data_IF_861976393800
#
_entry.id   IF_861976393800
#
_cell.length_a   1.000
_cell.length_b   1.000
_cell.length_c   1.000
_cell.angle_alpha   90.00
_cell.angle_beta   90.00
_cell.angle_gamma   90.00
#
_symmetry.space_group_name_H-M   'P 1'
#
loop_
_entity.id
_entity.type
_entity.pdbx_description
1 polymer ?
#
# COMPACT_ATOMS: atom_id res chain seq x y z
N UNK A 1 25.24 74.30 14.29
CA UNK A 1 24.01 73.43 13.93
C UNK A 1 24.05 72.59 13.37
N UNK A 2 23.84 71.35 14.11
CA UNK A 2 24.44 69.78 12.88
C UNK A 2 22.48 69.63 12.72
N UNK A 3 21.99 68.96 11.85
CA UNK A 3 21.02 68.51 11.73
C UNK A 3 21.42 67.04 11.96
N UNK A 4 20.53 67.01 12.86
CA UNK A 4 20.60 64.56 12.59
C UNK A 4 19.33 64.15 11.95
N UNK A 5 19.51 63.22 10.93
CA UNK A 5 18.23 63.02 10.02
C UNK A 5 18.31 61.46 10.95
N UNK A 6 16.78 61.29 11.52
CA UNK A 6 16.58 59.78 11.71
C UNK A 6 15.61 59.22 10.99
N UNK A 7 16.41 58.03 10.77
CA UNK A 7 16.06 57.04 9.55
C UNK A 7 15.06 55.88 10.34
N UNK A 8 13.55 56.49 10.42
CA UNK A 8 12.33 55.23 10.65
C UNK A 8 12.63 53.88 9.94
N UNK A 9 13.32 52.86 10.25
CA UNK A 9 13.48 51.72 9.29
C UNK A 9 12.23 51.17 10.15
N UNK A 10 11.01 51.02 9.26
CA UNK A 10 9.69 50.33 9.41
C UNK A 10 10.30 48.97 9.31
N UNK A 11 9.92 47.92 10.11
CA UNK A 11 10.13 46.52 10.17
C UNK A 11 9.10 45.79 9.37
N UNK A 12 8.37 45.68 8.93
CA UNK A 12 8.01 44.75 8.06
C UNK A 12 8.31 43.38 8.48
N UNK A 13 7.57 42.89 9.69
CA UNK A 13 7.17 41.58 10.21
C UNK A 13 6.70 40.65 9.27
N UNK A 14 7.21 39.71 8.70
CA UNK A 14 7.00 38.16 7.71
C UNK A 14 5.64 37.67 8.05
N UNK A 15 4.41 37.86 7.41
CA UNK A 15 3.68 37.04 7.64
C UNK A 15 3.96 35.93 7.14
N UNK A 16 4.15 35.45 6.85
CA UNK A 16 4.78 33.98 5.98
C UNK A 16 4.40 32.71 6.60
N UNK A 17 4.94 32.84 8.05
CA UNK A 17 4.60 31.38 9.11
C UNK A 17 3.21 30.51 8.33
N UNK A 18 2.05 31.63 8.75
CA UNK A 18 0.98 30.64 9.13
C UNK A 18 0.09 29.95 7.80
N UNK A 19 0.83 29.75 6.79
CA UNK A 19 0.39 28.59 5.52
C UNK A 19 1.21 27.83 5.80
N UNK A 20 2.40 27.65 6.17
CA UNK A 20 3.05 26.42 5.80
C UNK A 20 2.86 24.81 6.89
N UNK A 21 2.41 25.42 8.25
CA UNK A 21 2.09 24.46 9.07
C UNK A 21 0.56 23.91 8.76
N UNK A 22 -0.47 24.57 8.22
CA UNK A 22 -1.68 23.91 7.57
C UNK A 22 -1.67 22.93 6.73
N UNK A 23 -0.94 23.26 5.52
CA UNK A 23 -0.65 22.55 4.47
C UNK A 23 0.52 21.31 4.75
N UNK A 24 0.98 20.89 6.13
CA UNK A 24 1.49 19.75 6.45
C UNK A 24 0.86 18.90 7.35
N UNK A 25 -0.25 19.39 8.03
CA UNK A 25 -1.08 18.86 8.85
C UNK A 25 -2.22 17.78 7.46
N UNK A 26 -2.59 18.38 6.26
CA UNK A 26 -2.80 18.07 5.39
C UNK A 26 -2.55 16.77 4.83
N UNK A 27 -0.83 16.96 4.48
CA UNK A 27 -0.33 16.03 4.02
C UNK A 27 -0.53 14.40 4.36
N UNK A 28 0.11 15.13 5.82
CA UNK A 28 0.41 14.43 6.76
C UNK A 28 -1.62 13.05 6.84
N UNK A 29 -2.43 14.16 6.90
CA UNK A 29 -4.05 13.51 6.90
C UNK A 29 -4.29 11.97 5.90
N UNK A 30 -3.90 12.51 4.74
CA UNK A 30 -4.08 12.35 3.30
C UNK A 30 -3.01 10.76 3.41
N UNK A 31 -1.61 10.89 3.73
CA UNK A 31 -0.42 9.71 3.73
C UNK A 31 -1.52 8.92 4.57
N UNK A 32 -1.54 9.24 5.86
CA UNK A 32 -2.33 8.21 6.72
C UNK A 32 -3.82 7.38 6.04
N UNK A 33 -4.63 8.49 5.39
CA UNK A 33 -6.24 7.67 5.00
C UNK A 33 -5.63 6.92 4.06
N UNK A 34 -4.88 6.74 3.26
CA UNK A 34 -4.31 5.74 2.33
C UNK A 34 -3.86 5.06 2.75
N UNK A 35 -2.56 4.70 4.00
CA UNK A 35 -2.64 3.73 4.94
C UNK A 35 -3.76 3.31 5.47
N UNK A 36 -4.62 3.51 6.06
CA UNK A 36 -5.79 2.98 6.74
C UNK A 36 -6.70 2.30 5.84
N UNK A 37 -7.07 2.83 4.42
CA UNK A 37 -8.18 2.50 3.57
C UNK A 37 -7.13 0.86 2.85
N UNK A 38 -5.56 1.54 2.40
CA UNK A 38 -5.17 0.21 2.18
C UNK A 38 -5.06 -0.88 2.76
N UNK A 39 -5.11 -1.23 4.31
CA UNK A 39 -4.90 -1.97 4.93
C UNK A 39 -6.11 -2.55 5.96
N UNK A 40 -7.67 -1.56 5.10
CA UNK A 40 -8.91 -2.20 5.29
C UNK A 40 -9.03 -3.06 3.67
N UNK A 41 -8.18 -3.29 2.96
CA UNK A 41 -8.84 -3.70 1.48
C UNK A 41 -9.53 -2.82 0.54
N UNK A 42 -9.73 -1.73 0.99
CA UNK A 42 -10.10 -0.73 0.26
C UNK A 42 -8.74 0.19 -0.57
N UNK A 43 -8.83 -0.47 -1.54
CA UNK A 43 -7.46 0.08 -2.30
C UNK A 43 -7.74 0.78 -3.29
N UNK A 44 -8.99 0.91 -3.79
CA UNK A 44 -9.56 2.30 -4.62
C UNK A 44 -9.56 3.19 -4.04
N UNK A 45 -9.80 3.43 -2.55
CA UNK A 45 -9.93 4.52 -1.71
C UNK A 45 -8.78 4.76 -1.21
N UNK A 46 -7.76 3.64 -1.06
CA UNK A 46 -6.40 4.18 -0.82
C UNK A 46 -5.60 4.72 -1.87
N UNK A 47 -5.48 4.06 -3.55
CA UNK A 47 -5.05 4.94 -4.30
C UNK A 47 -5.48 6.73 -4.69
N UNK A 48 -6.95 6.74 -4.63
CA UNK A 48 -7.48 8.35 -4.07
C UNK A 48 -6.89 9.17 -3.87
N UNK A 49 -6.80 8.37 -2.29
CA UNK A 49 -5.96 9.42 -1.08
C UNK A 49 -4.14 10.23 -1.27
N UNK A 50 -4.01 8.95 -1.80
CA UNK A 50 -2.45 9.16 -2.32
C UNK A 50 -2.31 9.98 -3.36
N UNK A 51 -3.24 9.92 -4.28
CA UNK A 51 -3.08 10.70 -5.95
C UNK A 51 -3.68 11.94 -5.12
N UNK A 52 -4.19 12.63 -4.55
CA UNK A 52 -4.90 13.41 -3.98
C UNK A 52 -3.17 14.16 -3.25
N UNK A 53 -2.82 13.37 -2.75
CA UNK A 53 -1.91 14.01 -1.50
C UNK A 53 -0.54 14.26 -3.15
N UNK A 54 -0.24 13.25 -4.03
CA UNK A 54 0.55 13.71 -5.09
C UNK A 54 0.18 15.15 -6.03
N UNK A 55 -1.15 15.13 -5.86
CA UNK A 55 -1.83 16.46 -6.35
C UNK A 55 -0.62 18.07 -5.68
N UNK A 56 -1.12 17.64 -4.02
CA UNK A 56 -0.63 18.51 -3.50
C UNK A 56 0.45 18.89 -3.48
N UNK A 57 1.74 17.49 -3.48
CA UNK A 57 3.32 18.20 -3.10
C UNK A 57 3.60 18.55 -4.93
N UNK A 58 4.14 19.76 -4.68
CA UNK A 58 4.53 20.37 -5.79
C UNK A 58 6.13 19.81 -6.35
N UNK A 59 5.72 19.51 -7.63
CA UNK A 59 7.12 19.23 -8.50
C UNK A 59 8.01 19.71 -8.70
N UNK A 60 9.03 19.73 -7.65
CA UNK A 60 9.85 20.15 -7.05
C UNK A 60 11.04 19.30 -6.54
N UNK A 61 12.41 20.10 -6.73
CA UNK A 61 13.55 19.19 -6.43
C UNK A 61 13.43 18.61 -5.25
N UNK A 62 13.15 19.27 -3.75
CA UNK A 62 13.22 18.43 -2.83
C UNK A 62 12.37 17.69 -2.82
N UNK A 63 10.53 17.52 -3.16
CA UNK A 63 9.59 16.15 -3.05
C UNK A 63 10.11 15.38 -4.22
N UNK A 64 11.16 15.66 -4.89
CA UNK A 64 11.29 14.78 -6.27
C UNK A 64 10.90 13.36 -5.49
N UNK A 65 11.68 12.94 -4.86
CA UNK A 65 11.76 11.60 -3.69
C UNK A 65 10.52 11.04 -3.53
N UNK A 66 9.99 12.16 -2.42
CA UNK A 66 8.75 11.80 -1.54
C UNK A 66 7.14 11.39 -2.57
N UNK A 67 7.36 12.28 -3.50
CA UNK A 67 6.28 12.20 -4.76
C UNK A 67 6.15 10.97 -5.46
N UNK A 68 8.04 10.58 -5.96
CA UNK A 68 8.02 9.52 -6.61
C UNK A 68 7.74 8.09 -5.60
N UNK A 69 7.94 8.06 -4.01
CA UNK A 69 7.50 6.87 -3.21
C UNK A 69 5.73 6.98 -3.12
N UNK A 70 5.27 8.62 -3.30
CA UNK A 70 3.81 8.70 -3.14
C UNK A 70 3.17 7.59 -4.79
N UNK A 71 4.14 7.94 -5.69
CA UNK A 71 3.06 7.38 -6.92
C UNK A 71 3.29 6.08 -6.91
N UNK A 72 4.19 5.15 -6.54
CA UNK A 72 4.52 4.01 -6.23
C UNK A 72 3.69 3.38 -4.80
N UNK A 73 3.19 4.22 -3.86
CA UNK A 73 1.88 3.50 -3.01
C UNK A 73 0.78 3.63 -4.26
N UNK A 74 0.21 4.39 -4.88
CA UNK A 74 -1.15 4.84 -5.70
C UNK A 74 -0.75 3.58 -6.92
N UNK A 75 0.17 3.24 -7.12
CA UNK A 75 0.38 2.14 -8.77
C UNK A 75 0.23 0.83 -7.65
N UNK A 76 0.58 0.69 -6.61
CA UNK A 76 0.78 -0.62 -6.13
C UNK A 76 -0.59 -0.59 -5.78
N UNK A 77 -1.28 0.25 -5.12
CA UNK A 77 -2.50 0.12 -4.73
C UNK A 77 -3.54 -0.09 -5.83
N UNK A 78 -3.13 0.63 -7.04
CA UNK A 78 -3.99 -0.01 -8.20
C UNK A 78 -4.10 -1.42 -8.54
N UNK A 79 -2.97 -1.94 -8.53
CA UNK A 79 -2.53 -3.08 -9.03
C UNK A 79 -3.25 -4.08 -8.19
N UNK A 80 -2.94 -4.10 -6.43
CA UNK A 80 -3.16 -4.98 -5.78
C UNK A 80 -5.12 -5.04 -5.79
N UNK A 81 -5.83 -3.91 -5.66
CA UNK A 81 -7.34 -3.55 -6.39
C UNK A 81 -8.00 -4.40 -7.62
N UNK A 82 -7.09 -4.58 -8.39
CA UNK A 82 -7.28 -5.27 -9.49
C UNK A 82 -6.87 -6.61 -9.46
N UNK A 83 -5.83 -7.18 -8.61
CA UNK A 83 -5.77 -8.61 -8.32
C UNK A 83 -6.75 -9.33 -7.34
N UNK A 84 -6.91 -8.81 -6.40
CA UNK A 84 -7.74 -9.08 -5.58
C UNK A 84 -9.59 -8.55 -5.63
N UNK A 85 -9.79 -7.46 -5.99
CA UNK A 85 -11.20 -6.95 -6.18
C UNK A 85 -11.78 -7.56 -7.21
N UNK A 86 -13.42 -8.08 -6.73
CA UNK A 86 -14.08 -8.87 -8.54
C UNK A 86 -15.12 -7.53 -8.06
N UNK A 87 -15.66 -7.98 -9.58
CA UNK A 87 -17.01 -6.84 -9.81
C UNK A 87 -18.15 -7.83 -8.93
N UNK A 88 -19.32 -7.68 -9.23
CA UNK A 88 -20.39 -8.43 -8.70
C UNK A 88 -20.98 -9.75 -9.65
N UNK A 89 -19.84 -9.94 -11.42
CA UNK A 89 -20.38 -10.71 -12.04
C UNK A 89 -18.98 -12.10 -11.71
N UNK A 90 -18.04 -11.85 -10.30
CA UNK A 90 -17.09 -12.40 -10.34
C UNK A 90 -15.55 -12.01 -11.17
N UNK A 91 -15.89 -11.03 -12.11
CA UNK A 91 -14.91 -10.79 -13.26
C UNK A 91 -13.79 -9.90 -12.50
N UNK A 92 -12.82 -9.63 -12.72
CA UNK A 92 -11.78 -8.74 -12.16
C UNK A 92 -11.45 -7.34 -12.78
N UNK A 93 -11.21 -6.41 -12.35
CA UNK A 93 -11.75 -4.66 -12.71
C UNK A 93 -10.26 -4.24 -12.89
N UNK A 94 -10.34 -4.54 -14.36
CA UNK A 94 -9.67 -3.54 -15.23
C UNK A 94 -9.38 -2.08 -15.41
N UNK A 95 -10.66 -1.88 -14.23
CA UNK A 95 -10.74 -0.17 -14.46
C UNK A 95 -9.64 0.16 -13.18
N UNK A 96 -9.13 -0.51 -12.82
CA UNK A 96 -7.90 -0.64 -11.66
C UNK A 96 -6.56 0.11 -12.29
N UNK A 97 -6.21 -1.23 -13.15
CA UNK A 97 -5.18 -0.85 -14.16
C UNK A 97 -5.21 0.31 -14.98
N UNK A 98 -6.54 1.16 -15.64
CA UNK A 98 -6.33 2.15 -16.19
C UNK A 98 -6.09 3.40 -15.88
N UNK A 99 -6.86 3.56 -14.81
CA UNK A 99 -6.89 3.96 -13.83
C UNK A 99 -5.36 4.61 -12.98
N UNK A 100 -4.58 3.31 -13.13
CA UNK A 100 -3.11 3.90 -12.17
C UNK A 100 -2.36 4.04 -13.80
N UNK A 101 -2.89 3.89 -14.83
CA UNK A 101 -1.99 4.36 -16.33
C UNK A 101 -2.42 5.46 -16.30
N UNK A 102 -3.23 5.76 -16.28
CA UNK A 102 -3.64 7.27 -16.20
C UNK A 102 -2.89 8.47 -15.40
N UNK A 103 -3.06 8.13 -13.92
CA UNK A 103 -2.51 8.79 -12.65
C UNK A 103 -0.57 8.88 -13.20
N UNK A 104 0.05 7.91 -13.62
CA UNK A 104 1.38 7.18 -14.32
C UNK A 104 1.52 8.21 -15.60
N UNK A 105 0.67 8.22 -16.00
CA UNK A 105 0.88 9.25 -17.57
C UNK A 105 0.89 10.76 -17.27
N UNK A 106 0.16 11.41 -16.23
CA UNK A 106 -0.34 12.59 -15.61
C UNK A 106 1.26 12.93 -15.06
N UNK A 107 1.60 11.75 -13.97
CA UNK A 107 3.09 12.15 -13.34
C UNK A 107 3.92 12.39 -14.48
N UNK A 108 4.14 11.43 -15.16
CA UNK A 108 5.05 11.55 -16.22
C UNK A 108 5.23 12.86 -17.18
N UNK A 109 3.96 13.45 -17.14
CA UNK A 109 3.69 14.53 -18.27
C UNK A 109 4.46 15.51 -17.16
N UNK A 110 4.20 15.98 -15.93
CA UNK A 110 4.68 16.59 -15.30
C UNK A 110 6.20 17.21 -14.68
N UNK A 111 6.57 15.73 -14.09
CA UNK A 111 7.79 15.59 -14.37
C UNK A 111 8.81 15.56 -15.70
N UNK A 112 8.39 15.56 -16.77
CA UNK A 112 9.18 16.01 -17.53
C UNK A 112 8.73 17.74 -17.83
N UNK A 113 7.77 18.34 -17.93
CA UNK A 113 7.37 20.09 -17.56
C UNK A 113 8.63 20.63 -16.84
N UNK A 114 8.42 19.77 -15.66
CA UNK A 114 9.42 21.10 -14.11
C UNK A 114 11.01 20.08 -14.40
N UNK A 115 11.29 19.16 -15.24
CA UNK A 115 13.08 18.75 -15.01
C UNK A 115 13.31 18.55 -16.32
N UNK A 116 12.19 18.54 -17.58
CA UNK A 116 12.93 18.44 -18.96
C UNK A 116 13.47 16.92 -19.32
N UNK A 117 13.42 17.16 -20.73
CA UNK A 117 13.48 15.75 -20.97
C UNK A 117 14.96 14.50 -21.03
N UNK A 118 16.10 15.09 -20.39
CA UNK A 118 17.05 14.43 -19.97
C UNK A 118 16.68 13.76 -18.45
N UNK A 119 16.10 14.65 -17.61
CA UNK A 119 15.56 13.84 -16.17
C UNK A 119 14.92 12.44 -16.41
N UNK A 120 15.53 11.42 -15.68
CA UNK A 120 14.60 10.01 -15.61
C UNK A 120 14.03 10.11 -14.22
N UNK A 121 12.87 9.62 -13.69
CA UNK A 121 12.89 9.39 -12.97
C UNK A 121 13.58 7.90 -11.99
N UNK A 122 13.17 7.19 -11.11
CA UNK A 122 14.19 6.21 -10.47
C UNK A 122 13.85 5.43 -10.97
N UNK A 123 14.32 4.13 -11.16
CA UNK A 123 14.28 2.97 -11.54
C UNK A 123 13.49 2.06 -11.07
N UNK A 124 13.09 2.36 -10.02
CA UNK A 124 11.78 1.94 -8.82
C UNK A 124 10.37 2.05 -9.79
N UNK A 125 10.19 3.78 -9.88
CA UNK A 125 8.71 3.27 -11.00
C UNK A 125 8.96 3.47 -11.95
N UNK A 126 10.02 3.01 -12.82
CA UNK A 126 9.92 2.45 -14.33
C UNK A 126 9.82 1.22 -14.20
N UNK A 127 10.18 0.55 -13.27
CA UNK A 127 9.56 -1.41 -13.01
C UNK A 127 8.23 -1.43 -12.93
N UNK A 128 7.95 -0.47 -11.83
CA UNK A 128 6.38 -0.27 -11.59
C UNK A 128 5.92 -0.38 -12.66
N UNK A 129 6.10 1.27 -13.66
CA UNK A 129 5.50 1.53 -14.87
C UNK A 129 5.19 -0.24 -15.93
N UNK A 130 6.65 -0.59 -16.13
CA UNK A 130 6.33 -2.01 -17.11
C UNK A 130 5.62 -2.85 -16.77
N UNK A 131 5.73 -3.48 -15.15
CA UNK A 131 4.84 -4.10 -14.74
C UNK A 131 3.24 -3.96 -14.77
N UNK A 132 2.85 -2.61 -14.51
CA UNK A 132 1.61 -2.17 -14.62
C UNK A 132 1.07 -2.40 -16.33
N UNK A 133 1.74 -1.97 -17.13
CA UNK A 133 1.65 -2.19 -18.61
C UNK A 133 1.73 -3.41 -19.03
N UNK A 134 2.47 -4.06 -18.90
CA UNK A 134 2.59 -5.70 -18.86
C UNK A 134 1.67 -6.48 -18.15
N UNK A 135 0.86 -5.95 -17.03
CA UNK A 135 -0.68 -6.21 -16.41
C UNK A 135 -1.74 -6.02 -17.27
N UNK A 136 -1.95 -4.47 -18.11
CA UNK A 136 -3.21 -3.76 -18.93
C UNK A 136 -3.13 -4.97 -20.04
N UNK A 137 -2.01 -4.66 -20.45
CA UNK A 137 -1.90 -5.69 -21.63
C UNK A 137 -2.47 -7.24 -21.61
N UNK A 138 -1.87 -7.29 -21.01
CA UNK A 138 -2.19 -9.43 -20.29
C UNK A 138 -4.10 -9.32 -20.17
N UNK A 139 -4.56 -7.99 -19.50
CA UNK A 139 -5.32 -8.00 -18.66
C UNK A 139 -6.99 -7.79 -20.29
N UNK A 140 -6.42 -7.09 -20.77
CA UNK A 140 -6.89 -6.22 -22.10
C UNK A 140 -7.58 -7.38 -23.09
N UNK A 141 -5.99 -8.24 -22.89
CA UNK A 141 -5.83 -9.54 -23.97
C UNK A 141 -7.16 -10.59 -23.20
N UNK A 142 -6.71 -10.60 -22.15
CA UNK A 142 -8.25 -11.57 -21.47
C UNK A 142 -9.68 -11.27 -21.79
N UNK A 143 -9.84 -10.14 -21.80
CA UNK A 143 -11.10 -9.41 -21.74
C UNK A 143 -11.51 -9.45 -22.99
N UNK A 144 -10.76 -9.49 -24.07
CA UNK A 144 -11.31 -9.67 -25.28
C UNK A 144 -11.47 -10.74 -26.11
N UNK A 145 -10.41 -11.83 -25.37
CA UNK A 145 -10.49 -12.78 -25.63
C UNK A 145 -12.15 -13.82 -24.90
N UNK A 146 -12.60 -13.34 -23.73
CA UNK A 146 -13.58 -13.93 -23.70
C UNK A 146 -15.14 -13.45 -24.60
N UNK A 147 -15.54 -14.28 -24.96
CA UNK A 147 -17.00 -13.88 -25.71
C UNK A 147 -17.93 -13.54 -25.56
N UNK A 148 -18.60 -12.08 -25.98
CA UNK A 148 -19.80 -11.67 -25.37
C UNK A 148 -21.00 -12.88 -24.84
N UNK A 149 -21.57 -12.24 -23.74
CA UNK A 149 -22.40 -13.62 -23.19
C UNK A 149 -23.70 -13.54 -25.10
N UNK A 150 -24.08 -14.80 -25.25
CA UNK A 150 -24.88 -14.77 -26.04
C UNK A 150 -25.78 -13.92 -25.83
N UNK A 151 -26.39 -13.12 -26.77
CA UNK A 151 -27.35 -11.88 -26.50
C UNK A 151 -28.80 -12.66 -26.56
N UNK A 152 -28.87 -12.51 -24.81
CA UNK A 152 -30.10 -13.24 -24.71
C UNK A 152 -31.17 -12.43 -25.79
N UNK A 153 -31.23 -13.42 -26.67
CA UNK A 153 -32.46 -13.07 -28.07
C UNK A 153 -33.93 -12.94 -27.29
N UNK A 154 -33.97 -12.49 -26.49
CA UNK A 154 -35.41 -11.94 -25.49
C UNK A 154 -36.64 -11.72 -26.71
N UNK A 155 -36.76 -12.98 -26.83
CA UNK A 155 -37.59 -13.59 -27.76
C UNK A 155 -38.92 -12.80 -27.19
N UNK A 156 -38.77 -11.43 -27.81
CA UNK A 156 -40.32 -10.53 -26.79
C UNK A 156 -41.72 -11.52 -27.27
N UNK A 157 -41.74 -12.55 -26.82
CA UNK A 157 -43.41 -13.31 -26.63
C UNK A 157 -43.71 -12.21 -26.09
N UNK A 158 -45.25 -11.13 -26.46
CA UNK A 158 -46.20 -10.82 -26.49
C UNK A 158 -47.19 -11.46 -25.68
N UNK A 159 -47.53 -11.12 -24.21
CA UNK A 159 -48.67 -10.85 -24.10
C UNK A 159 -48.48 -9.84 -22.59
N UNK A 160 -49.15 -8.56 -22.13
CA UNK A 160 -50.53 -8.75 -22.55
C UNK A 160 -51.34 -8.50 -21.05
N UNK A 161 -51.20 -7.29 -20.57
CA UNK A 161 -52.57 -6.94 -19.39
C UNK A 161 -52.26 -7.52 -17.93
N UNK A 162 -52.31 -6.28 -17.30
CA UNK A 162 -53.36 -6.27 -16.21
C UNK A 162 -53.01 -5.44 -14.68
N UNK A 163 -53.61 -3.83 -15.08
CA UNK A 163 -53.47 -3.24 -13.77
C UNK A 163 -54.27 -3.74 -12.42
N UNK A 164 -53.51 -3.32 -11.87
CA UNK A 164 -54.37 -3.28 -9.94
C UNK A 164 -53.43 -3.76 -8.99
N UNK A 165 -52.83 -3.45 -7.86
CA UNK A 165 -53.69 -3.78 -6.40
C UNK A 165 -52.50 -3.40 -5.89
N UNK A 166 -52.57 -2.17 -4.19
CA UNK A 166 -52.23 -2.12 -3.33
C UNK A 166 -51.58 -3.26 -2.30
N UNK A 167 -50.65 -2.89 -1.32
CA UNK A 167 -50.75 -3.61 -0.31
C UNK A 167 -50.77 -5.28 0.33
N UNK A 168 -49.38 -5.03 0.92
CA UNK A 168 -48.75 -6.43 1.25
C UNK A 168 -47.34 -6.79 2.40
N UNK A 169 -48.20 -6.49 3.28
CA UNK A 169 -46.83 -6.38 4.70
C UNK A 169 -47.11 -7.81 4.89
N UNK A 170 -46.00 -8.39 5.10
CA UNK A 170 -45.35 -9.71 6.31
C UNK A 170 -44.60 -11.04 5.49
N UNK A 171 -44.11 -11.40 6.59
CA UNK A 171 -44.22 -12.72 6.70
C UNK A 171 -42.21 -13.43 6.23
N UNK A 172 -41.34 -13.55 6.58
CA UNK A 172 -40.93 -14.79 7.21
C UNK A 172 -40.86 -16.54 6.46
N UNK A 173 -39.81 -17.17 6.98
CA UNK A 173 -39.92 -18.70 6.88
C UNK A 173 -39.40 -18.93 5.92
N UNK A 174 -37.73 -19.46 5.61
CA UNK A 174 -37.45 -21.02 5.46
C UNK A 174 -37.30 -21.71 4.28
N UNK A 175 -36.05 -22.14 3.69
CA UNK A 175 -35.92 -23.54 3.18
C UNK A 175 -34.29 -23.67 3.05
N UNK A 176 -33.79 -24.18 3.77
CA UNK A 176 -33.64 -25.81 3.47
C UNK A 176 -33.56 -26.76 2.15
N UNK A 177 -31.90 -26.55 1.58
CA UNK A 177 -31.69 -27.18 0.57
C UNK A 177 -30.36 -27.82 0.49
N UNK A 178 -30.31 -28.72 0.54
CA UNK A 178 -29.61 -29.67 -0.04
C UNK A 178 -28.08 -29.09 -1.17
N UNK A 179 -27.05 -29.21 -0.53
CA UNK A 179 -26.28 -28.43 -1.92
C UNK A 179 -25.08 -30.08 -1.49
N UNK A 180 -24.31 -30.22 -3.07
CA UNK A 180 -23.62 -31.08 -2.96
C UNK A 180 -22.18 -30.73 -1.79
N UNK A 181 -21.69 -31.58 -1.13
CA UNK A 181 -20.41 -31.73 -0.83
C UNK A 181 -19.14 -31.20 -1.51
N UNK A 182 -18.76 -29.88 -2.02
CA UNK A 182 -17.88 -29.40 -2.41
C UNK A 182 -16.17 -29.39 -1.67
N UNK A 183 -15.71 -30.36 -2.07
CA UNK A 183 -14.25 -30.76 -1.38
C UNK A 183 -13.45 -29.59 -1.92
N UNK A 184 -13.60 -28.31 -1.22
CA UNK A 184 -12.47 -27.03 -1.23
C UNK A 184 -10.75 -28.00 -0.69
N UNK A 185 -10.21 -28.08 -1.39
CA UNK A 185 -8.90 -28.16 -1.12
C UNK A 185 -8.42 -26.78 -0.31
N UNK A 186 -8.96 -27.05 1.09
CA UNK A 186 -8.54 -25.94 1.69
C UNK A 186 -7.29 -25.46 1.94
N UNK A 187 -6.31 -24.54 1.06
CA UNK A 187 -5.16 -24.34 1.00
C UNK A 187 -4.42 -24.38 2.87
N UNK A 188 -3.94 -25.33 2.97
CA UNK A 188 -2.96 -25.16 4.40
C UNK A 188 -2.03 -24.29 4.65
N UNK A 189 -3.05 -23.00 4.15
CA UNK A 189 -2.12 -21.70 5.00
C UNK A 189 -1.65 -21.49 6.08
N UNK A 190 -0.42 -22.15 6.52
CA UNK A 190 -0.12 -22.15 8.32
C UNK A 190 0.43 -20.90 8.38
N UNK A 191 0.21 -19.65 7.99
CA UNK A 191 0.64 -18.53 8.42
C UNK A 191 1.84 -18.15 8.10
N UNK A 192 2.69 -19.05 7.44
CA UNK A 192 4.63 -18.65 7.59
C UNK A 192 4.69 -18.04 6.65
N UNK A 193 3.82 -17.71 5.70
CA UNK A 193 4.10 -16.82 4.19
C UNK A 193 3.85 -15.08 5.38
N UNK A 194 3.19 -15.34 5.51
CA UNK A 194 3.02 -13.69 6.71
C UNK A 194 4.16 -13.26 7.49
N UNK A 195 4.51 -14.33 8.50
CA UNK A 195 6.05 -14.60 9.18
C UNK A 195 6.99 -13.80 8.56
N UNK A 196 7.32 -14.69 7.14
CA UNK A 196 8.46 -14.38 6.64
C UNK A 196 8.34 -13.14 5.74
N UNK A 197 7.45 -12.62 4.99
CA UNK A 197 7.09 -11.70 4.21
C UNK A 197 7.20 -10.33 5.76
N UNK A 198 6.71 -9.91 6.81
CA UNK A 198 6.74 -9.48 7.67
C UNK A 198 8.04 -9.23 8.30
N UNK A 199 9.07 -10.08 8.24
CA UNK A 199 10.63 -10.72 8.26
C UNK A 199 11.15 -9.74 7.57
N UNK A 200 10.98 -10.24 6.44
CA UNK A 200 11.86 -9.22 5.59
C UNK A 200 11.62 -8.04 5.59
N UNK A 201 10.15 -7.36 5.60
CA UNK A 201 10.02 -5.73 5.29
C UNK A 201 10.47 -5.59 6.68
N UNK A 202 10.18 -6.12 8.01
CA UNK A 202 11.20 -5.57 8.84
C UNK A 202 12.42 -5.55 8.68
N UNK A 203 13.00 -5.99 8.40
CA UNK A 203 14.32 -5.72 8.09
C UNK A 203 14.70 -5.19 7.13
N UNK A 204 14.14 -4.85 6.29
CA UNK A 204 13.80 -3.83 5.03
C UNK A 204 14.00 -2.33 5.90
N UNK A 205 12.81 -2.08 7.06
CA UNK A 205 12.53 -1.44 7.59
C UNK A 205 13.84 -0.74 8.65
N UNK A 206 14.69 -1.81 9.15
CA UNK A 206 15.35 -1.19 9.76
C UNK A 206 16.88 -1.12 9.25
N UNK A 207 16.87 -1.18 8.14
CA UNK A 207 18.07 -0.68 6.93
C UNK A 207 17.79 0.88 6.73
N UNK A 208 15.97 1.10 6.95
CA UNK A 208 15.80 2.74 6.47
C UNK A 208 16.30 3.14 8.28
N UNK A 209 16.17 2.62 9.04
CA UNK A 209 16.70 3.16 10.38
C UNK A 209 17.98 3.33 10.56
N UNK A 210 18.50 2.42 9.86
CA UNK A 210 20.01 2.40 9.66
C UNK A 210 20.16 3.58 9.04
N UNK A 211 19.64 3.83 8.24
CA UNK A 211 19.98 4.84 6.96
C UNK A 211 19.98 6.39 8.15
N UNK A 212 18.58 6.29 8.69
CA UNK A 212 18.46 7.97 9.62
C UNK A 212 19.65 8.40 10.62
N UNK A 213 19.93 6.45 11.23
CA UNK A 213 21.02 7.09 11.86
C UNK A 213 22.15 7.65 11.89
N UNK A 214 22.81 6.41 10.71
CA UNK A 214 23.58 7.23 9.55
C UNK A 214 24.00 8.17 9.10
N UNK A 215 22.59 8.53 8.18
CA UNK A 215 22.89 10.18 7.70
C UNK A 215 23.15 11.30 9.40
N UNK A 216 22.16 11.49 10.42
CA UNK A 216 22.39 11.76 11.41
C UNK A 216 24.09 12.14 12.23
N UNK A 217 24.51 10.84 12.10
CA UNK A 217 25.78 10.87 12.30
C UNK A 217 26.68 11.38 11.43
N UNK A 218 26.66 11.42 10.05
CA UNK A 218 27.48 12.39 8.83
C UNK A 218 26.99 13.79 9.00
N UNK A 219 25.63 13.75 9.48
CA UNK A 219 25.29 15.27 9.05
C UNK A 219 25.94 16.58 10.30
N UNK A 220 26.09 15.66 11.14
CA UNK A 220 26.63 16.13 13.10
C UNK A 220 28.48 16.04 12.50
N UNK A 221 28.64 15.18 12.23
CA UNK A 221 30.20 15.48 11.35
C UNK A 221 30.43 16.17 10.88
N UNK A 222 29.41 16.88 9.62
CA UNK A 222 29.81 17.66 8.03
C UNK A 222 29.54 19.08 9.24
N UNK A 223 28.67 19.00 9.97
CA UNK A 223 28.67 20.46 10.63
C UNK A 223 30.20 20.84 11.57
N UNK A 224 30.37 19.90 12.25
CA UNK A 224 31.55 20.15 12.73
C UNK A 224 32.82 20.17 12.12
N UNK A 225 32.76 19.47 10.93
CA UNK A 225 33.92 19.99 10.16
C UNK A 225 33.59 21.25 9.18
N UNK A 226 32.26 21.50 8.81
CA UNK A 226 32.54 23.25 8.56
C UNK A 226 32.64 24.06 9.38
N UNK A 227 32.25 24.39 10.47
CA UNK A 227 32.81 25.11 11.65
C UNK A 227 34.23 25.07 12.04
N UNK A 228 35.28 24.14 11.68
CA UNK A 228 36.28 23.58 11.79
C UNK A 228 37.34 23.68 10.54
N UNK A 229 36.69 24.15 9.59
CA UNK A 229 37.39 24.65 8.34
C UNK A 229 38.19 25.78 8.46
N UNK A 230 39.29 25.83 7.92
CA UNK A 230 40.28 26.66 7.97
C UNK A 230 40.52 27.18 6.40
N UNK A 231 39.97 26.45 5.87
CA UNK A 231 40.11 26.72 4.18
C UNK A 231 38.75 26.71 3.51
N UNK A 232 38.87 27.27 2.27
CA UNK A 232 37.03 27.17 1.58
C UNK A 232 37.04 25.88 0.92
N UNK A 233 37.79 25.08 0.37
CA UNK A 233 37.78 23.66 -0.01
C UNK A 233 36.91 23.12 0.96
N UNK A 234 37.48 23.17 2.51
CA UNK A 234 37.13 22.11 3.20
C UNK A 234 35.94 22.73 4.02
N UNK A 235 35.20 24.01 3.47
CA UNK A 235 34.06 24.32 3.89
C UNK A 235 32.92 23.75 3.04
N UNK A 236 33.22 23.74 1.35
CA UNK A 236 32.76 22.87 0.37
C UNK A 236 32.87 21.79 0.61
N UNK A 237 33.81 20.63 0.85
CA UNK A 237 33.54 19.26 0.87
C UNK A 237 32.58 19.43 2.01
N UNK A 238 32.53 19.64 3.62
CA UNK A 238 31.86 19.67 4.59
C UNK A 238 30.16 19.78 4.16
N UNK A 239 29.93 21.22 3.37
CA UNK A 239 28.74 21.28 2.62
C UNK A 239 28.20 20.13 2.00
N UNK A 240 28.92 19.97 1.19
CA UNK A 240 28.64 18.89 0.29
C UNK A 240 28.49 17.46 1.05
N UNK A 241 29.05 17.20 2.09
CA UNK A 241 28.81 15.85 3.50
C UNK A 241 27.65 16.08 4.07
N UNK A 242 27.38 17.36 4.10
CA UNK A 242 25.80 18.23 4.99
C UNK A 242 24.99 17.54 4.24
N UNK A 243 25.11 18.05 3.20
CA UNK A 243 23.67 17.69 1.78
C UNK A 243 23.39 16.03 1.69
N UNK A 244 24.59 15.52 1.65
CA UNK A 244 24.33 13.99 1.59
C UNK A 244 23.86 13.24 2.77
N UNK A 245 24.03 13.91 4.30
CA UNK A 245 23.67 13.27 5.11
C UNK A 245 22.11 14.27 6.05
N UNK A 246 21.74 15.20 5.29
CA UNK A 246 20.18 15.48 5.70
C UNK A 246 19.42 14.55 4.36
N UNK A 247 19.77 14.47 3.48
CA UNK A 247 19.25 13.79 2.14
C UNK A 247 18.87 12.46 2.73
N UNK A 248 19.65 11.64 2.97
CA UNK A 248 20.17 9.96 3.99
C UNK A 248 18.83 10.14 5.16
N UNK A 249 19.18 11.27 5.83
CA UNK A 249 18.31 11.48 7.31
C UNK A 249 16.82 11.42 7.14
N UNK A 250 16.34 12.63 5.97
CA UNK A 250 15.29 12.62 5.54
C UNK A 250 14.32 11.36 5.33
N UNK A 251 15.33 10.70 4.20
CA UNK A 251 14.72 9.62 3.91
C UNK A 251 14.20 8.61 4.81
N UNK A 252 15.31 8.07 5.51
CA UNK A 252 15.22 7.72 6.44
C UNK A 252 14.22 7.53 7.34
N UNK A 253 13.92 9.08 7.87
CA UNK A 253 12.52 9.37 8.91
C UNK A 253 11.44 9.40 8.20
N UNK A 254 11.41 9.48 6.83
CA UNK A 254 9.86 8.80 5.80
C UNK A 254 9.60 7.58 5.99
N UNK A 255 10.70 6.72 5.37
CA UNK A 255 10.63 5.14 5.27
C UNK A 255 10.51 4.54 6.43
N UNK A 256 11.36 4.85 7.55
CA UNK A 256 11.72 4.23 8.48
C UNK A 256 10.20 3.74 9.40
N UNK A 257 9.38 4.69 9.52
CA UNK A 257 8.46 4.99 10.41
C UNK A 257 6.92 3.92 9.76
N UNK A 258 6.83 4.00 8.28
CA UNK A 258 5.92 3.17 7.38
C UNK A 258 6.23 1.82 7.24
N UNK A 259 7.37 1.70 7.19
CA UNK A 259 7.69 0.31 7.21
C UNK A 259 7.88 -0.83 8.66
N UNK A 260 8.05 0.00 9.74
CA UNK A 260 7.71 -0.44 10.79
C UNK A 260 6.65 -0.70 11.42
N UNK A 261 5.62 -0.14 11.09
CA UNK A 261 3.93 0.08 11.59
C UNK A 261 3.57 -1.01 10.24
N UNK A 262 4.06 -1.01 8.86
CA UNK A 262 3.31 -2.16 8.17
C UNK A 262 3.85 -3.42 8.99
N UNK A 263 5.28 -3.79 8.99
CA UNK A 263 5.65 -4.86 9.56
C UNK A 263 5.41 -5.65 10.85
N UNK A 264 4.84 -4.34 12.08
CA UNK A 264 4.41 -4.57 12.83
C UNK A 264 3.22 -5.16 13.34
N UNK A 265 2.35 -4.88 11.84
CA UNK A 265 0.83 -5.17 12.05
C UNK A 265 1.22 -6.34 11.00
N UNK A 266 1.84 -7.18 10.09
CA UNK A 266 2.19 -8.31 9.66
C UNK A 266 2.30 -9.55 10.73
N UNK A 267 3.65 -9.05 11.43
CA UNK A 267 3.70 -9.60 12.67
C UNK A 267 2.63 -10.01 13.46
N UNK A 268 1.98 -9.02 14.19
CA UNK A 268 0.52 -9.16 15.36
C UNK A 268 0.14 -10.22 14.68
N UNK A 269 -0.20 -10.01 13.26
CA UNK A 269 -1.67 -10.89 12.53
C UNK A 269 -1.06 -12.32 12.30
N UNK A 270 -0.04 -12.39 12.02
CA UNK A 270 1.29 -13.85 12.21
C UNK A 270 1.19 -14.61 13.16
N UNK A 271 1.59 -13.99 14.35
CA UNK A 271 0.98 -14.24 15.85
C UNK A 271 -0.31 -14.78 15.91
N UNK A 272 -1.21 -13.77 16.07
CA UNK A 272 -2.67 -14.26 16.21
C UNK A 272 -3.03 -15.95 15.46
N UNK A 273 -3.08 -15.90 13.86
CA UNK A 273 -3.08 -16.86 12.99
C UNK A 273 -2.36 -18.23 13.54
N UNK A 274 -1.37 -17.92 13.71
CA UNK A 274 -1.01 -19.43 14.58
C UNK A 274 -1.38 -19.82 16.24
N UNK A 275 -1.44 -18.85 16.69
CA UNK A 275 -2.45 -19.47 17.71
C UNK A 275 -3.69 -19.88 17.50
N UNK A 276 -4.74 -19.25 16.68
CA UNK A 276 -5.95 -19.87 16.22
C UNK A 276 -5.52 -21.14 15.80
N UNK A 277 -4.55 -21.56 14.82
CA UNK A 277 -4.22 -22.80 14.35
C UNK A 277 -3.76 -23.53 14.88
N UNK A 278 -3.21 -23.47 16.31
CA UNK A 278 -2.49 -23.80 17.02
C UNK A 278 -3.94 -24.67 17.93
N UNK A 279 -4.66 -23.94 18.42
CA UNK A 279 -5.94 -24.22 19.30
C UNK A 279 -6.59 -24.77 17.77
N UNK A 280 -7.13 -24.81 16.28
CA UNK A 280 -7.58 -25.52 16.29
C UNK A 280 -6.91 -26.84 15.89
N UNK A 281 -5.35 -27.08 15.55
CA UNK A 281 -4.90 -28.40 15.54
C UNK A 281 -5.27 -29.56 17.16
N UNK A 282 -5.34 -28.48 18.35
CA UNK A 282 -5.59 -29.20 19.93
C UNK A 282 -6.74 -29.70 19.94
N UNK A 283 -7.95 -28.66 19.60
CA UNK A 283 -9.38 -29.73 18.85
C UNK A 283 -9.11 -30.89 17.94
N UNK A 284 -8.80 -31.08 17.06
CA UNK A 284 -8.59 -32.01 15.86
C UNK A 284 -8.13 -32.77 16.82
N UNK A 285 -6.74 -32.83 17.49
CA UNK A 285 -6.25 -33.92 18.35
C UNK A 285 -6.94 -34.34 19.14
N UNK A 286 -7.80 -33.78 19.85
CA UNK A 286 -8.91 -34.38 20.90
C UNK A 286 -10.21 -35.62 20.47
N UNK A 287 -9.99 -35.12 18.94
CA UNK A 287 -10.91 -36.25 18.62
C UNK A 287 -10.00 -37.15 17.94
N UNK A 288 -8.95 -37.58 17.54
CA UNK A 288 -8.04 -38.55 17.38
C UNK A 288 -7.34 -39.63 18.72
N UNK A 289 -8.35 -40.73 18.82
CA UNK A 289 -7.92 -41.50 20.20
C UNK A 289 -7.00 -42.12 19.83
N UNK A 290 -6.31 -42.44 20.13
CA UNK A 290 -5.25 -43.73 19.96
C UNK A 290 -5.16 -44.49 21.05
N UNK A 291 -5.96 -45.93 20.69
CA UNK A 291 -5.86 -47.03 21.94
C UNK A 291 -4.62 -48.10 21.42
N UNK A 292 -3.95 -48.46 22.38
CA UNK A 292 -2.95 -49.53 22.31
C UNK A 292 -3.86 -50.90 21.78
N UNK A 293 -3.42 -51.46 21.23
CA UNK A 293 -3.97 -52.80 20.76
C UNK A 293 -3.04 -53.78 20.88
N UNK A 294 -3.52 -55.01 21.55
CA UNK A 294 -2.64 -55.96 21.34
C UNK A 294 -2.75 -57.27 20.97
N UNK A 295 -2.35 -58.23 20.44
CA UNK A 295 -2.81 -59.80 19.82
C UNK A 295 -1.88 -60.70 19.82
N UNK A 296 -2.24 -62.02 19.79
CA UNK A 296 -1.28 -62.79 20.20
C UNK A 296 -0.19 -62.76 18.65
N UNK A 297 0.60 -62.74 18.94
CA UNK A 297 2.12 -62.33 17.57
C UNK A 297 2.09 -60.86 17.48
N UNK A 298 1.17 -59.74 17.85
CA UNK A 298 1.58 -58.14 17.32
C UNK A 298 1.25 -57.59 18.50
N UNK A 299 2.09 -56.22 18.55
CA UNK A 299 1.55 -55.15 19.76
C UNK A 299 1.60 -53.97 18.41
N UNK A 300 0.35 -53.11 18.44
CA UNK A 300 0.37 -52.20 17.88
C UNK A 300 -0.52 -50.99 18.24
N UNK A 301 -0.21 -49.40 17.60
CA UNK A 301 -1.58 -48.41 17.83
C UNK A 301 -2.06 -48.55 16.66
N UNK A 302 -3.48 -48.02 16.92
CA UNK A 302 -4.65 -48.04 16.16
C UNK A 302 -5.06 -47.03 16.22
N UNK A 303 -4.66 -45.94 15.26
CA UNK A 303 -6.19 -44.54 15.67
C UNK A 303 -7.45 -44.68 15.11
N UNK A 304 -7.76 -44.27 16.11
CA UNK A 304 -9.21 -44.19 15.60
C UNK A 304 -10.13 -42.80 15.69
N UNK A 305 -10.88 -42.22 14.24
CA UNK A 305 -10.92 -40.76 13.81
C UNK A 305 -12.37 -40.79 13.40
N UNK A 306 -13.19 -39.65 14.15
CA UNK A 306 -14.25 -39.92 12.83
C UNK A 306 -14.07 -38.48 12.01
N UNK A 307 -14.26 -38.96 10.89
CA UNK A 307 -14.24 -38.04 9.44
C UNK A 307 -15.92 -37.95 9.43
#
# INVERSE_FOLDING_TARGET
MLAGSVALSLSVAPMVEVRAAAQDSEIERLYVEGQDKYADGDFAGAADAWTRLLDRLPEAQANRATRENVLLNVLQAHLDGYARNRRDDGSKDIGHLRSAKEVLDAYFASFKKAYGDRAAVSAAVQEKADELDRTLEEAEREAAATPPPPNGDNGSGNQGGSSGNEGGSGGNQGQGGDRPNIVVLESQNDGGGLIVGGAVTAGLSLAGFGLLIYGGILAKRATDDYNNATTQDDRDKAEKQGNTGNALTVTGAIVGPVLLITGGVLIGLGIKRRKDAKAAREQQLKSITVAPTAGRGFGGLVLQGRF
#
